data_IF_538611881991
#
_entry.id   IF_538611881991
#
_cell.length_a   1.000
_cell.length_b   1.000
_cell.length_c   1.000
_cell.angle_alpha   90.00
_cell.angle_beta   90.00
_cell.angle_gamma   90.00
#
_symmetry.space_group_name_H-M   'P 1'
#
loop_
_entity.id
_entity.type
_entity.pdbx_description
1 polymer ?
#
# COMPACT_ATOMS: atom_id res chain seq x y z
N UNK A 1 1.18 12.94 -9.90
CA UNK A 1 2.06 12.29 -11.20
C UNK A 1 2.52 11.13 -10.23
N UNK A 2 2.59 10.16 -10.79
CA UNK A 2 3.35 8.86 -10.58
C UNK A 2 4.27 9.39 -11.07
N UNK A 3 5.64 9.63 -10.39
CA UNK A 3 7.03 10.24 -10.70
C UNK A 3 7.94 9.39 -11.13
N UNK A 4 7.81 8.28 -10.06
CA UNK A 4 9.02 7.17 -9.81
C UNK A 4 8.09 6.19 -9.86
N UNK A 5 7.20 5.20 -10.80
CA UNK A 5 7.70 3.58 -10.44
C UNK A 5 9.19 2.89 -11.27
N UNK A 6 9.83 3.38 -10.20
CA UNK A 6 10.92 2.56 -10.66
C UNK A 6 10.32 1.25 -10.01
N UNK A 7 10.69 0.38 -10.75
CA UNK A 7 10.17 -1.29 -11.17
C UNK A 7 10.20 -1.72 -9.77
N UNK A 8 8.94 -2.00 -9.41
CA UNK A 8 8.69 -2.91 -8.34
C UNK A 8 9.15 -4.48 -8.92
N UNK A 9 9.62 -4.86 -8.04
CA UNK A 9 10.39 -6.74 -8.35
C UNK A 9 9.10 -7.25 -7.66
N UNK A 10 9.22 -8.74 -8.19
CA UNK A 10 7.66 -9.41 -7.96
C UNK A 10 7.58 -9.51 -6.66
N UNK A 11 8.95 -9.45 -5.43
CA UNK A 11 8.47 -9.61 -3.98
C UNK A 11 7.66 -8.26 -3.32
N UNK A 12 8.44 -6.92 -4.08
CA UNK A 12 8.09 -6.13 -3.74
C UNK A 12 6.60 -5.62 -4.26
N UNK A 13 6.12 -6.33 -5.06
CA UNK A 13 4.67 -6.54 -5.92
C UNK A 13 3.85 -7.62 -4.71
N UNK A 14 4.34 -8.26 -4.48
CA UNK A 14 3.47 -9.42 -3.50
C UNK A 14 2.96 -8.73 -2.00
N UNK A 15 4.39 -7.48 -1.87
CA UNK A 15 4.45 -7.13 -0.76
C UNK A 15 3.28 -6.15 -0.85
N UNK A 16 3.46 -5.03 -1.94
CA UNK A 16 2.29 -3.90 -1.88
C UNK A 16 0.71 -4.65 -2.17
N UNK A 17 0.55 -5.71 -2.78
CA UNK A 17 -0.99 -6.60 -2.55
C UNK A 17 -1.54 -7.26 -1.53
N UNK A 18 -0.24 -7.42 -1.82
CA UNK A 18 -0.32 -7.91 0.00
C UNK A 18 -0.95 -7.37 1.60
N UNK A 19 -0.11 -6.48 2.00
CA UNK A 19 -0.84 -4.99 2.42
C UNK A 19 -1.84 -3.87 2.19
N UNK A 20 -1.81 -4.68 0.74
CA UNK A 20 -3.56 -3.41 0.77
C UNK A 20 -4.75 -4.43 0.33
N UNK A 21 -4.32 -5.75 0.06
CA UNK A 21 -5.47 -6.40 0.14
C UNK A 21 -6.67 -6.76 1.55
N UNK A 22 -5.04 -7.21 2.61
CA UNK A 22 -5.22 -7.19 3.79
C UNK A 22 -5.82 -5.88 4.53
N UNK A 23 -5.72 -4.34 4.09
CA UNK A 23 -5.99 -3.61 4.78
C UNK A 23 -7.10 -3.14 4.66
N UNK A 24 -7.49 -3.66 3.01
CA UNK A 24 -8.81 -3.23 2.13
C UNK A 24 -9.97 -4.30 3.69
N UNK A 25 -9.59 -5.47 2.86
CA UNK A 25 -10.32 -6.56 3.97
C UNK A 25 -10.96 -6.09 5.51
N UNK A 26 -9.74 -5.60 6.55
CA UNK A 26 -10.04 -5.36 7.74
C UNK A 26 -10.64 -3.69 7.64
N UNK A 27 -10.75 -2.88 6.52
CA UNK A 27 -11.53 -1.94 6.62
C UNK A 27 -12.65 -1.99 5.69
N UNK A 28 -13.08 -3.22 5.15
CA UNK A 28 -14.38 -3.31 4.27
C UNK A 28 -14.52 -2.27 3.07
N UNK A 29 -13.29 -2.24 2.81
CA UNK A 29 -13.45 -1.08 1.12
C UNK A 29 -12.66 -2.11 -0.05
N UNK A 30 -13.35 -1.77 -1.07
CA UNK A 30 -13.20 -2.61 -2.08
C UNK A 30 -11.52 -2.29 -2.90
N UNK A 31 -10.68 -2.70 -3.55
CA UNK A 31 -9.75 -2.62 -3.99
C UNK A 31 -9.80 -1.68 -4.99
N UNK A 32 -10.69 -1.67 -5.70
CA UNK A 32 -10.63 -0.15 -7.39
C UNK A 32 -11.90 0.99 -6.41
N UNK A 33 -12.07 1.38 -5.17
CA UNK A 33 -12.25 1.98 -4.76
C UNK A 33 -11.88 2.86 -4.32
N UNK A 34 -12.05 4.29 -4.13
CA UNK A 34 -11.31 5.55 -3.97
C UNK A 34 -10.11 5.19 -2.93
N UNK A 35 -10.77 4.68 -1.76
CA UNK A 35 -9.51 4.45 -0.52
C UNK A 35 -8.81 3.16 -1.07
N UNK A 36 -9.65 2.09 -1.46
CA UNK A 36 -8.23 0.88 -2.05
C UNK A 36 -7.59 1.82 -2.89
N UNK A 37 -7.80 2.38 -4.14
CA UNK A 37 -6.55 2.67 -4.97
C UNK A 37 -5.36 3.71 -4.08
N UNK A 38 -5.93 4.58 -2.84
CA UNK A 38 -5.44 5.69 -2.49
C UNK A 38 -4.24 4.41 -1.72
N UNK A 39 -4.96 3.18 -1.09
CA UNK A 39 -4.13 2.81 0.03
C UNK A 39 -3.15 2.07 -1.18
N UNK A 40 -2.71 1.49 -2.16
CA UNK A 40 -2.10 1.22 -3.17
C UNK A 40 -0.95 2.02 -3.25
N UNK A 41 -1.66 3.17 -3.95
CA UNK A 41 -0.64 5.02 -3.81
C UNK A 41 0.13 4.98 -2.51
N UNK A 42 0.17 4.80 -1.48
CA UNK A 42 0.51 4.44 -0.28
C UNK A 42 1.67 3.49 -0.19
N UNK A 43 1.12 2.60 -0.34
CA UNK A 43 2.00 1.13 -0.18
C UNK A 43 3.26 1.27 -1.35
N UNK A 44 2.86 1.85 -2.48
CA UNK A 44 3.94 1.74 -3.28
C UNK A 44 5.16 2.60 -2.99
N UNK A 45 4.22 3.65 -2.30
CA UNK A 45 5.23 4.78 -1.77
C UNK A 45 6.30 4.36 -0.84
N UNK A 46 5.19 3.20 0.30
CA UNK A 46 6.21 2.72 1.41
C UNK A 46 6.94 1.72 1.19
N UNK A 47 6.95 1.31 0.02
CA UNK A 47 7.81 0.33 -0.70
C UNK A 47 8.83 0.81 -1.30
N UNK A 48 8.74 1.51 -1.84
CA UNK A 48 10.07 2.28 -2.10
C UNK A 48 11.02 3.07 -1.55
N UNK A 49 10.78 3.37 -0.78
CA UNK A 49 11.45 4.13 0.55
C UNK A 49 11.79 3.71 1.64
N UNK A 50 11.85 2.09 1.22
CA UNK A 50 12.30 1.01 1.84
C UNK A 50 11.39 0.60 3.33
N UNK A 51 10.64 0.87 3.58
CA UNK A 51 10.10 0.27 4.88
C UNK A 51 9.93 -0.76 4.84
N UNK A 52 10.52 -1.48 5.99
CA UNK A 52 10.49 -2.83 6.34
C UNK A 52 9.03 -3.69 6.07
N UNK A 53 8.99 -4.45 5.51
CA UNK A 53 7.85 -5.59 5.13
C UNK A 53 6.98 -5.71 6.09
N UNK A 54 7.56 -6.06 7.39
CA UNK A 54 6.83 -6.42 8.48
C UNK A 54 5.99 -4.75 9.44
N UNK A 55 6.80 -3.95 8.60
CA UNK A 55 5.85 -2.64 9.18
C UNK A 55 5.02 -2.28 8.49
N UNK A 56 4.81 -2.54 7.42
CA UNK A 56 4.18 -1.84 6.22
C UNK A 56 2.66 -1.75 6.48
N UNK A 57 2.03 -3.11 7.18
CA UNK A 57 0.51 -2.84 7.25
C UNK A 57 0.31 -1.69 8.42
N UNK A 58 1.20 -1.67 9.38
CA UNK A 58 0.92 -0.71 10.50
C UNK A 58 1.18 0.75 9.94
N UNK A 59 1.95 0.67 8.92
CA UNK A 59 2.26 2.37 8.27
C UNK A 59 1.42 2.61 7.46
N UNK A 60 0.45 1.66 6.52
CA UNK A 60 -0.18 1.93 5.25
C UNK A 60 -1.46 2.07 6.32
N UNK A 61 -1.89 1.93 7.46
CA UNK A 61 -2.67 1.75 8.41
C UNK A 61 -3.05 3.38 8.81
N UNK A 62 -1.74 3.58 9.27
CA UNK A 62 -1.27 4.81 9.93
C UNK A 62 -2.13 6.16 8.91
N UNK A 63 -0.99 5.88 7.65
CA UNK A 63 -1.42 6.77 6.81
C UNK A 63 -2.67 7.01 6.22
N UNK A 64 -3.54 5.62 6.06
CA UNK A 64 -4.97 5.78 5.95
C UNK A 64 -5.96 6.40 6.68
N UNK A 65 -5.58 6.37 7.88
CA UNK A 65 -6.40 7.07 9.38
C UNK A 65 -5.65 8.58 9.31
N UNK A 66 -4.97 9.52 8.66
CA UNK A 66 -4.35 10.26 8.31
C UNK A 66 -5.43 10.83 7.16
N UNK A 67 -6.44 11.68 7.30
CA UNK A 67 -7.07 12.57 6.55
C UNK A 67 -6.35 13.97 6.23
#
# INVERSE_FOLDING_TARGET
MLQSLISLNDSEINLVTDAVQQWCSENKHDIDSVEGRRAITIAVDLVQTNTAPEQLLAELSRQMDQR
#
